data_IF_548670520536
#
_entry.id   IF_548670520536
#
_cell.length_a   1.000
_cell.length_b   1.000
_cell.length_c   1.000
_cell.angle_alpha   90.00
_cell.angle_beta   90.00
_cell.angle_gamma   90.00
#
_symmetry.space_group_name_H-M   'P 1'
#
loop_
_entity.id
_entity.type
_entity.pdbx_description
1 polymer ?
#
# COMPACT_ATOMS: atom_id res chain seq x y z
N UNK A 1 23.52 7.76 19.80
CA UNK A 1 22.42 8.45 18.56
C UNK A 1 21.02 8.65 18.41
N UNK A 2 20.38 9.10 18.56
CA UNK A 2 19.14 8.89 17.77
C UNK A 2 18.40 9.30 16.52
N UNK A 3 17.58 8.18 15.70
CA UNK A 3 17.58 8.80 14.81
C UNK A 3 15.88 8.34 14.48
N UNK A 4 15.51 9.42 13.88
CA UNK A 4 14.10 9.57 13.34
C UNK A 4 14.09 9.24 11.85
N UNK A 5 12.99 8.67 11.41
CA UNK A 5 12.49 8.37 9.83
C UNK A 5 11.17 8.46 10.24
N UNK A 6 10.80 9.47 9.05
CA UNK A 6 9.44 10.57 8.59
C UNK A 6 9.00 9.91 6.93
N UNK A 7 8.39 9.13 7.43
CA UNK A 7 7.71 8.66 5.74
C UNK A 7 6.05 8.95 5.82
N UNK A 8 6.26 9.67 4.47
CA UNK A 8 4.80 9.70 3.85
C UNK A 8 4.43 8.84 2.89
N UNK A 9 2.86 8.34 2.85
CA UNK A 9 2.74 7.03 2.25
C UNK A 9 1.11 7.50 1.56
N UNK A 10 0.99 6.68 0.42
CA UNK A 10 -0.23 6.79 -0.17
C UNK A 10 -0.51 5.63 -1.24
N UNK A 11 -1.75 4.82 -0.73
CA UNK A 11 -2.63 4.54 -1.51
C UNK A 11 -3.37 4.41 -2.12
N UNK A 12 -3.83 5.54 -3.63
CA UNK A 12 -5.52 5.32 -3.66
C UNK A 12 -5.52 4.71 -5.16
N UNK A 13 -5.82 3.53 -4.92
CA UNK A 13 -6.65 2.23 -5.40
C UNK A 13 -7.70 3.14 -6.70
N UNK A 14 -7.90 2.39 -8.31
CA UNK A 14 -8.46 2.92 -9.56
C UNK A 14 -10.17 2.04 -9.36
N UNK A 15 -10.76 3.52 -9.35
CA UNK A 15 -12.10 3.03 -9.34
C UNK A 15 -12.60 2.18 -10.17
N UNK A 16 -13.16 1.25 -10.28
CA UNK A 16 -13.94 0.55 -11.60
C UNK A 16 -14.96 1.12 -11.68
N UNK A 17 -15.54 1.26 -13.36
CA UNK A 17 -16.67 1.31 -13.76
C UNK A 17 -17.58 0.43 -13.35
N UNK A 18 -19.40 1.34 -13.47
CA UNK A 18 -20.05 0.03 -13.67
C UNK A 18 -20.22 -0.37 -15.25
N UNK A 19 -20.01 -2.00 -15.50
CA UNK A 19 -19.74 -2.91 -16.53
C UNK A 19 -20.84 -3.66 -16.49
N UNK A 20 -22.03 -3.57 -17.24
CA UNK A 20 -22.41 -4.36 -17.91
C UNK A 20 -22.52 -5.60 -18.24
N UNK A 21 -23.48 -6.73 -18.16
CA UNK A 21 -23.18 -7.79 -19.07
C UNK A 21 -23.24 -7.82 -20.72
N UNK A 22 -24.11 -6.67 -21.16
CA UNK A 22 -24.43 -5.95 -22.50
C UNK A 22 -22.85 -5.49 -22.97
N UNK A 23 -21.94 -5.09 -22.21
CA UNK A 23 -20.67 -4.54 -22.43
C UNK A 23 -19.65 -5.27 -22.90
N UNK A 24 -19.54 -6.83 -22.35
CA UNK A 24 -18.61 -7.66 -22.58
C UNK A 24 -18.46 -8.08 -23.97
N UNK A 25 -17.22 -7.84 -24.69
CA UNK A 25 -17.00 -8.08 -25.97
C UNK A 25 -16.98 -7.05 -26.76
N UNK A 26 -17.33 -5.94 -25.99
CA UNK A 26 -17.77 -4.23 -27.01
C UNK A 26 -16.67 -2.99 -26.19
N UNK A 27 -15.93 -3.37 -25.53
CA UNK A 27 -15.01 -1.68 -25.12
C UNK A 27 -14.48 -2.51 -23.85
N UNK A 28 -13.01 -2.01 -23.69
CA UNK A 28 -12.09 -2.15 -22.44
C UNK A 28 -11.95 -1.77 -21.66
N UNK A 29 -12.65 -0.29 -21.58
CA UNK A 29 -12.56 0.43 -20.40
C UNK A 29 -13.29 -0.19 -19.49
N UNK A 30 -12.24 -0.11 -18.50
CA UNK A 30 -12.86 -0.57 -16.78
C UNK A 30 -13.19 0.21 -16.25
N UNK A 31 -12.32 1.18 -16.09
CA UNK A 31 -12.27 2.17 -14.92
C UNK A 31 -13.00 3.60 -15.01
N UNK A 32 -13.23 3.88 -13.95
CA UNK A 32 -14.07 5.35 -13.63
C UNK A 32 -13.23 6.47 -13.89
N UNK A 33 -13.01 7.03 -15.17
CA UNK A 33 -12.33 7.96 -15.18
C UNK A 33 -12.93 9.37 -14.31
N UNK A 34 -14.07 9.97 -14.50
CA UNK A 34 -14.64 11.07 -13.96
C UNK A 34 -14.03 10.65 -12.23
N UNK A 35 -14.87 9.43 -10.99
CA UNK A 35 -14.57 9.36 -10.28
C UNK A 35 -13.08 9.10 -10.02
N UNK A 36 -12.07 8.53 -10.74
CA UNK A 36 -11.21 9.05 -10.53
C UNK A 36 -10.61 10.25 -10.28
N UNK A 37 -10.47 10.93 -11.78
CA UNK A 37 -10.28 12.46 -11.66
C UNK A 37 -10.38 13.28 -10.41
N UNK A 38 -11.89 13.23 -9.74
CA UNK A 38 -13.01 13.87 -8.45
C UNK A 38 -11.71 13.10 -7.37
N UNK A 39 -11.64 12.03 -7.04
CA UNK A 39 -10.86 11.75 -5.89
C UNK A 39 -9.48 12.58 -5.81
N UNK A 40 -8.63 12.10 -6.75
CA UNK A 40 -7.22 12.40 -6.93
C UNK A 40 -6.85 14.13 -6.68
N UNK A 41 -8.04 14.74 -7.49
CA UNK A 41 -8.15 16.45 -7.37
C UNK A 41 -8.38 16.44 -6.22
N UNK A 42 -9.38 16.08 -5.21
CA UNK A 42 -9.60 16.29 -4.16
C UNK A 42 -8.48 15.88 -3.17
N UNK A 43 -7.78 14.93 -3.56
CA UNK A 43 -6.38 15.08 -3.09
C UNK A 43 -5.32 15.93 -2.82
N UNK A 44 -5.48 16.57 -4.18
CA UNK A 44 -4.26 16.92 -4.98
C UNK A 44 -4.62 18.77 -3.72
N UNK A 45 -5.80 19.14 -4.10
CA UNK A 45 -6.35 20.48 -3.81
C UNK A 45 -5.81 20.30 -1.96
N UNK A 46 -6.17 19.30 -1.52
CA UNK A 46 -6.72 19.38 -0.14
C UNK A 46 -5.74 18.63 0.98
N UNK A 47 -4.69 18.01 0.30
CA UNK A 47 -3.76 16.99 1.04
C UNK A 47 -2.28 17.06 0.17
N UNK A 48 -1.96 17.10 -0.94
CA UNK A 48 -0.69 16.84 -1.37
C UNK A 48 -0.50 18.21 -1.79
N UNK A 49 -0.77 19.14 -2.60
CA UNK A 49 -0.34 20.38 -2.67
C UNK A 49 -0.42 21.09 -1.19
N UNK A 50 -0.91 21.39 -0.14
CA UNK A 50 -0.80 21.96 1.11
C UNK A 50 0.53 21.40 1.82
N UNK A 51 0.41 20.16 2.00
CA UNK A 51 1.38 19.47 2.15
C UNK A 51 2.50 19.42 1.98
N UNK A 52 2.94 19.66 0.62
CA UNK A 52 4.57 19.65 -0.06
C UNK A 52 5.03 20.71 0.12
N UNK A 53 3.89 22.06 0.25
CA UNK A 53 4.37 23.24 0.41
C UNK A 53 5.34 23.84 1.90
N UNK A 54 4.40 23.00 2.80
CA UNK A 54 5.12 22.40 4.22
C UNK A 54 6.33 22.21 4.20
N UNK A 55 6.39 20.74 3.74
CA UNK A 55 7.93 20.08 3.09
C UNK A 55 8.91 21.12 2.50
N UNK A 56 8.35 21.49 1.66
CA UNK A 56 9.40 22.72 1.05
C UNK A 56 10.26 23.19 1.97
N UNK A 57 9.17 24.74 2.58
CA UNK A 57 9.31 25.33 3.51
C UNK A 57 10.59 24.69 4.33
N UNK A 58 9.77 23.85 5.04
CA UNK A 58 10.70 22.91 5.81
C UNK A 58 12.13 22.42 5.55
N UNK A 59 12.22 22.30 4.03
CA UNK A 59 14.07 21.83 3.77
C UNK A 59 14.36 22.88 3.29
N UNK A 60 13.67 23.70 2.87
CA UNK A 60 14.98 25.25 2.89
C UNK A 60 15.43 25.79 3.77
N UNK A 61 15.02 26.23 5.08
CA UNK A 61 15.32 26.35 6.40
C UNK A 61 16.19 25.60 7.46
N UNK A 62 16.43 23.88 7.13
CA UNK A 62 17.04 22.80 7.76
C UNK A 62 18.47 22.46 7.55
N UNK A 63 18.71 24.10 6.41
CA UNK A 63 20.41 23.66 5.87
C UNK A 63 20.38 22.29 5.03
N UNK A 64 19.21 21.51 4.41
CA UNK A 64 19.30 20.13 3.91
C UNK A 64 19.53 19.03 4.99
N UNK A 65 19.88 19.17 6.42
CA UNK A 65 19.50 18.23 7.71
C UNK A 65 18.37 17.27 7.40
N UNK A 66 17.02 17.77 6.94
CA UNK A 66 15.60 16.94 7.23
C UNK A 66 15.58 16.12 6.06
N UNK A 67 15.54 15.15 6.32
CA UNK A 67 15.28 13.69 5.56
C UNK A 67 14.10 13.52 5.68
N UNK A 68 13.00 12.58 4.12
CA UNK A 68 12.03 11.69 4.77
C UNK A 68 12.28 11.08 3.56
N UNK A 69 11.29 9.94 3.69
CA UNK A 69 11.00 9.03 2.61
C UNK A 69 9.37 9.33 2.18
N UNK A 70 9.20 8.85 1.08
CA UNK A 70 7.84 8.78 0.09
C UNK A 70 7.55 7.30 -0.18
N UNK A 71 5.83 6.81 0.12
CA UNK A 71 5.75 5.56 -0.40
C UNK A 71 4.75 5.44 -1.23
N UNK A 72 4.48 5.61 -2.87
CA UNK A 72 3.24 5.78 -3.32
C UNK A 72 3.14 4.42 -4.02
N UNK A 73 2.06 3.99 -4.24
CA UNK A 73 1.70 2.50 -4.85
C UNK A 73 1.75 2.69 -6.77
N UNK A 74 1.97 2.12 -7.36
CA UNK A 74 2.08 2.10 -8.84
C UNK A 74 0.67 3.25 -8.90
N UNK A 75 -0.70 2.33 -8.79
CA UNK A 75 -1.77 2.71 -8.90
C UNK A 75 -2.02 4.52 -8.68
N UNK A 76 -1.48 4.93 -7.54
CA UNK A 76 -0.93 6.08 -6.91
C UNK A 76 -0.85 7.16 -8.15
N UNK A 77 0.84 6.42 -8.38
CA UNK A 77 1.75 7.15 -9.47
C UNK A 77 1.18 7.50 -10.76
N UNK A 78 0.27 6.51 -11.47
CA UNK A 78 -0.47 6.61 -12.55
C UNK A 78 -1.64 7.65 -12.48
N UNK A 79 -2.15 7.72 -11.64
CA UNK A 79 -3.57 8.89 -11.45
C UNK A 79 -2.73 10.31 -11.27
N UNK A 80 -1.95 10.26 -10.45
CA UNK A 80 -0.80 11.27 -10.03
C UNK A 80 -0.19 11.86 -11.71
N UNK A 81 0.36 11.44 -12.45
CA UNK A 81 0.79 11.91 -13.61
C UNK A 81 0.05 11.88 -14.46
N UNK A 82 -1.35 11.53 -14.86
CA UNK A 82 -2.20 11.47 -15.70
C UNK A 82 -3.26 12.47 -14.95
N UNK A 83 -3.93 12.82 -13.73
CA UNK A 83 -4.83 13.97 -13.21
C UNK A 83 -3.73 15.28 -12.73
N UNK A 84 -3.08 14.95 -11.86
CA UNK A 84 -2.29 15.65 -10.93
C UNK A 84 -0.69 16.09 -10.85
N UNK A 85 -0.50 16.69 -12.24
CA UNK A 85 1.36 16.61 -13.03
C UNK A 85 1.56 17.58 -11.92
N UNK A 86 0.87 18.67 -11.17
CA UNK A 86 1.64 19.86 -10.16
C UNK A 86 2.33 18.86 -8.97
N UNK A 87 1.40 18.16 -8.41
CA UNK A 87 1.76 17.26 -7.37
C UNK A 87 3.64 16.11 -7.82
N UNK A 88 3.45 15.55 -8.81
CA UNK A 88 4.75 15.54 -9.19
C UNK A 88 5.70 16.05 -9.43
N UNK A 89 5.62 17.42 -9.98
CA UNK A 89 6.42 18.34 -10.16
C UNK A 89 7.15 18.94 -8.98
N UNK A 90 6.10 18.79 -7.79
CA UNK A 90 6.50 19.40 -6.43
C UNK A 90 7.51 17.93 -5.73
N UNK A 91 7.08 17.12 -5.56
CA UNK A 91 7.67 15.79 -5.44
C UNK A 91 9.24 15.76 -6.05
N UNK A 92 9.36 16.06 -7.33
CA UNK A 92 10.74 16.35 -8.08
C UNK A 92 11.27 17.41 -7.59
N UNK A 93 11.07 18.41 -6.68
CA UNK A 93 11.22 19.84 -6.96
C UNK A 93 12.33 19.35 -5.22
N UNK A 94 11.55 18.01 -4.33
CA UNK A 94 12.20 18.16 -3.26
C UNK A 94 12.98 16.98 -3.23
N UNK A 95 13.12 15.76 -4.20
CA UNK A 95 13.65 15.11 -4.86
C UNK A 95 14.80 15.59 -4.95
N UNK A 96 15.09 16.91 -5.82
CA UNK A 96 16.15 17.38 -6.46
C UNK A 96 17.36 18.05 -5.29
N UNK A 97 16.69 18.23 -4.47
CA UNK A 97 17.47 18.53 -2.81
C UNK A 97 18.11 17.50 -2.40
N UNK A 98 18.13 16.71 -2.21
CA UNK A 98 18.77 15.38 -2.00
C UNK A 98 18.27 14.48 -1.05
N UNK A 99 17.02 15.07 -0.31
CA UNK A 99 17.09 14.30 0.99
C UNK A 99 15.76 13.98 1.32
N UNK A 100 15.18 13.58 0.38
CA UNK A 100 14.08 12.37 -0.32
C UNK A 100 14.76 10.81 -0.53
N UNK A 101 14.24 10.51 0.15
CA UNK A 101 14.02 8.76 -0.76
C UNK A 101 12.35 8.15 -1.33
N UNK A 102 12.46 7.48 -2.36
CA UNK A 102 11.42 6.60 -2.67
C UNK A 102 11.85 5.53 -2.14
N UNK A 103 10.62 5.11 -1.69
CA UNK A 103 10.58 3.57 -1.03
C UNK A 103 9.62 2.48 -2.32
N UNK A 104 9.40 1.31 -1.94
CA UNK A 104 9.06 0.29 -3.14
C UNK A 104 7.29 -0.07 -2.44
N UNK A 105 6.53 -0.21 -2.94
CA UNK A 105 5.55 -0.81 -2.21
C UNK A 105 5.05 -1.78 -3.81
N UNK A 106 3.92 -2.40 -3.84
CA UNK A 106 3.17 -3.33 -4.63
C UNK A 106 2.39 -2.25 -5.62
N UNK A 107 2.29 -2.50 -6.77
CA UNK A 107 1.92 -1.55 -7.71
C UNK A 107 0.52 -1.20 -7.36
N UNK A 108 -0.56 -2.12 -6.29
CA UNK A 108 -1.98 -2.27 -6.23
C UNK A 108 -2.18 -2.66 -5.01
N UNK A 109 -1.22 -3.44 -4.30
CA UNK A 109 -1.66 -3.48 -3.37
C UNK A 109 -2.18 -4.90 -3.14
N UNK A 110 -2.15 -5.75 -4.17
CA UNK A 110 -2.31 -7.07 -4.57
C UNK A 110 -2.68 -7.78 -3.76
N UNK A 111 -4.08 -8.52 -3.60
CA UNK A 111 -4.39 -10.10 -2.73
C UNK A 111 -3.50 -11.21 -3.59
N UNK A 112 -3.76 -11.46 -4.83
CA UNK A 112 -3.37 -12.55 -5.44
C UNK A 112 -1.55 -12.69 -5.14
N UNK A 113 -0.77 -11.61 -4.83
CA UNK A 113 0.96 -11.80 -4.38
C UNK A 113 0.82 -12.31 -3.21
N UNK A 114 -0.43 -12.75 -2.20
CA UNK A 114 -0.18 -13.65 -1.59
C UNK A 114 0.09 -15.03 -1.57
N UNK A 115 -0.90 -14.98 -2.96
CA UNK A 115 -0.35 -16.98 -3.26
C UNK A 115 0.36 -16.76 -4.03
N UNK A 116 0.84 -15.67 -5.11
CA UNK A 116 2.08 -16.03 -6.12
C UNK A 116 3.46 -15.32 -5.95
N UNK A 117 4.16 -15.71 -5.93
CA UNK A 117 5.98 -15.06 -5.55
C UNK A 117 5.91 -14.10 -7.10
N UNK A 118 5.64 -15.37 -8.07
CA UNK A 118 5.85 -14.41 -9.26
C UNK A 118 4.42 -12.95 -9.83
N UNK A 119 3.71 -13.20 -8.74
CA UNK A 119 2.91 -11.73 -9.04
C UNK A 119 3.62 -10.51 -8.19
N UNK A 120 3.44 -11.29 -6.62
CA UNK A 120 4.47 -9.79 -6.24
C UNK A 120 5.82 -9.25 -6.57
N UNK A 121 6.53 -10.04 -7.20
CA UNK A 121 8.08 -9.39 -8.12
C UNK A 121 7.68 -8.49 -8.85
N UNK A 122 6.53 -8.85 -9.89
CA UNK A 122 6.25 -8.30 -11.29
C UNK A 122 5.76 -6.90 -10.47
N UNK A 123 4.50 -7.06 -9.75
CA UNK A 123 4.17 -6.01 -8.95
C UNK A 123 5.39 -4.82 -8.65
N UNK A 124 6.03 -5.17 -7.76
CA UNK A 124 7.69 -4.74 -7.47
C UNK A 124 7.92 -3.97 -8.24
N UNK A 125 8.70 -4.68 -9.49
CA UNK A 125 9.28 -4.61 -10.28
C UNK A 125 8.64 -2.85 -11.21
N UNK A 126 7.42 -3.47 -11.61
CA UNK A 126 6.40 -1.92 -12.37
C UNK A 126 6.63 -1.03 -11.29
N UNK A 127 6.48 -1.11 -9.75
CA UNK A 127 6.37 0.16 -9.51
C UNK A 127 7.70 0.70 -9.25
N UNK A 128 8.59 -0.40 -8.85
CA UNK A 128 10.28 0.48 -9.28
C UNK A 128 10.55 1.03 -10.32
N UNK A 129 10.19 0.56 -11.39
CA UNK A 129 10.20 1.24 -12.67
C UNK A 129 9.26 2.54 -12.99
N UNK A 130 8.55 2.63 -12.36
CA UNK A 130 7.57 3.69 -12.39
C UNK A 130 8.69 5.06 -11.05
N UNK A 131 8.76 4.53 -10.28
CA UNK A 131 9.41 5.44 -9.80
C UNK A 131 10.93 6.02 -10.25
N UNK A 132 11.56 5.01 -10.65
CA UNK A 132 12.74 5.27 -11.38
C UNK A 132 12.58 6.55 -12.77
N UNK A 133 11.10 5.91 -13.52
CA UNK A 133 11.05 6.66 -14.65
C UNK A 133 10.79 8.44 -14.43
N UNK A 134 9.88 8.38 -13.03
CA UNK A 134 9.44 9.56 -12.82
C UNK A 134 10.64 10.61 -11.92
N UNK A 135 11.46 10.04 -10.97
CA UNK A 135 12.11 10.47 -9.96
C UNK A 135 13.43 10.08 -10.32
N UNK A 136 13.63 9.51 -11.04
CA UNK A 136 15.55 8.91 -11.27
C UNK A 136 16.45 8.22 -10.22
N UNK A 137 15.44 8.24 -8.96
CA UNK A 137 15.65 7.06 -8.17
C UNK A 137 15.02 5.18 -8.31
N UNK A 138 16.07 4.53 -7.90
CA UNK A 138 15.97 3.09 -7.95
C UNK A 138 15.44 2.83 -6.08
N UNK A 139 14.29 2.56 -6.01
CA UNK A 139 13.63 1.92 -4.38
C UNK A 139 14.83 1.13 -3.51
N UNK A 140 15.56 1.43 -2.44
CA UNK A 140 16.33 0.39 -2.00
C UNK A 140 15.55 -0.49 -0.52
N UNK A 141 14.37 0.74 0.25
CA UNK A 141 13.46 0.18 1.00
C UNK A 141 12.02 -0.12 0.46
N UNK A 142 11.60 -1.30 1.19
CA UNK A 142 9.86 -1.62 0.96
C UNK A 142 9.45 -1.18 1.80
N UNK A 143 8.66 -0.49 1.89
CA UNK A 143 6.97 -0.51 2.78
C UNK A 143 5.68 -1.34 2.80
N UNK A 144 5.83 -2.15 3.37
CA UNK A 144 4.18 -3.55 3.66
C UNK A 144 3.37 -2.53 4.51
N UNK A 145 2.85 -2.32 3.28
CA UNK A 145 0.95 -1.66 3.73
C UNK A 145 0.45 -2.40 3.56
N UNK A 146 0.19 -3.76 2.65
CA UNK A 146 -0.54 -4.58 2.55
C UNK A 146 -0.82 -5.42 3.80
N UNK A 147 0.24 -5.79 4.93
CA UNK A 147 0.43 -6.71 5.53
C UNK A 147 0.90 -8.10 5.09
N UNK A 148 1.79 -7.91 4.27
CA UNK A 148 2.88 -9.76 3.62
C UNK A 148 3.09 -9.75 5.00
N UNK A 149 3.25 -11.82 5.27
CA UNK A 149 3.43 -11.85 6.29
C UNK A 149 5.48 -11.70 6.28
N UNK A 150 5.99 -11.62 7.95
CA UNK A 150 7.08 -10.82 7.35
C UNK A 150 8.22 -12.38 6.88
N UNK A 151 7.80 -13.72 7.19
CA UNK A 151 8.70 -14.69 6.69
C UNK A 151 8.38 -14.78 5.12
N UNK A 152 7.43 -14.42 4.38
CA UNK A 152 7.07 -14.59 2.65
C UNK A 152 7.89 -13.21 2.80
N UNK A 153 7.97 -12.03 3.37
CA UNK A 153 8.77 -11.27 2.66
C UNK A 153 10.24 -10.76 2.93
N UNK A 154 10.51 -11.59 4.15
CA UNK A 154 12.15 -11.49 4.42
C UNK A 154 13.42 -12.15 3.23
N UNK A 155 12.65 -13.34 2.38
CA UNK A 155 13.16 -14.33 1.15
C UNK A 155 12.93 -13.66 0.16
N UNK A 156 11.58 -13.32 -0.24
CA UNK A 156 11.34 -12.99 -1.65
C UNK A 156 11.88 -11.07 -1.62
N UNK A 157 12.01 -10.29 -0.82
CA UNK A 157 12.45 -8.75 -0.47
C UNK A 157 14.57 -8.68 -0.44
N UNK A 158 14.77 -10.11 -0.13
CA UNK A 158 15.95 -10.08 -0.05
C UNK A 158 16.81 -10.90 -1.85
N UNK A 159 15.75 -11.97 -1.86
CA UNK A 159 15.97 -11.99 -3.46
C UNK A 159 16.13 -10.59 -4.58
N UNK A 160 15.35 -9.97 -4.36
CA UNK A 160 15.24 -8.92 -5.25
C UNK A 160 15.94 -7.61 -4.63
N UNK A 161 16.91 -7.53 -3.91
CA UNK A 161 17.98 -7.06 -3.68
C UNK A 161 17.96 -6.17 -2.37
N UNK A 162 16.97 -5.87 -1.98
CA UNK A 162 16.30 -4.80 -1.04
C UNK A 162 17.45 -6.08 0.40
N UNK A 163 17.24 -4.52 1.65
CA UNK A 163 17.98 -4.58 2.61
C UNK A 163 17.40 -4.27 3.76
N UNK A 164 16.39 -3.92 3.59
CA UNK A 164 15.22 -3.03 4.89
C UNK A 164 14.07 -3.12 4.24
N UNK A 165 12.74 -3.40 5.05
CA UNK A 165 11.65 -3.20 4.94
C UNK A 165 11.11 -2.64 6.32
N UNK A 166 10.19 -1.24 6.12
CA UNK A 166 9.17 -1.31 7.12
C UNK A 166 8.16 -1.22 7.27
N UNK A 167 7.68 -2.10 8.63
CA UNK A 167 6.08 -2.70 8.92
C UNK A 167 5.87 -2.09 9.62
N UNK A 168 4.58 -1.54 9.24
CA UNK A 168 3.60 -1.08 10.34
C UNK A 168 3.43 -1.51 11.35
N UNK A 169 2.38 -2.63 10.56
CA UNK A 169 1.77 -3.56 11.99
C UNK A 169 2.61 -4.40 12.69
N UNK A 170 2.55 -4.42 14.07
CA UNK A 170 3.28 -4.99 14.93
C UNK A 170 3.51 -6.49 15.23
N UNK A 171 5.00 -7.26 15.31
CA UNK A 171 4.84 -8.47 15.39
C UNK A 171 4.69 -9.58 16.59
N UNK A 172 3.28 -9.34 17.19
CA UNK A 172 3.08 -9.08 18.14
C UNK A 172 3.03 -10.62 18.84
N UNK A 173 3.06 -11.65 17.89
CA UNK A 173 3.49 -13.11 18.03
C UNK A 173 4.95 -13.73 18.08
N UNK A 174 5.89 -12.67 17.59
CA UNK A 174 7.49 -13.06 17.17
C UNK A 174 8.25 -12.45 18.16
N UNK A 175 8.14 -11.42 18.84
CA UNK A 175 8.62 -10.77 19.96
C UNK A 175 9.03 -11.48 21.20
N UNK A 176 10.45 -12.08 21.68
CA UNK A 176 10.33 -12.55 22.62
C UNK A 176 9.78 -11.46 23.96
N UNK A 177 9.17 -11.89 25.23
CA UNK A 177 8.62 -10.81 26.40
C UNK A 177 9.34 -10.62 26.82
N UNK A 178 9.51 -9.26 27.10
CA UNK A 178 10.05 -7.96 27.63
C UNK A 178 11.05 -7.48 26.94
N UNK A 179 11.15 -7.75 25.58
CA UNK A 179 11.83 -7.07 24.67
C UNK A 179 11.70 -5.83 23.93
N UNK A 180 11.96 -4.59 23.86
CA UNK A 180 11.42 -3.72 23.05
C UNK A 180 11.82 -3.26 22.31
N UNK A 181 11.82 -3.46 21.15
CA UNK A 181 13.24 -3.49 19.66
C UNK A 181 12.15 -2.47 18.59
N UNK A 182 12.44 -1.62 18.22
CA UNK A 182 11.52 -1.35 16.49
C UNK A 182 12.95 -1.38 15.49
N UNK A 183 13.80 -1.91 15.77
CA UNK A 183 14.79 -2.35 14.86
C UNK A 183 15.42 -3.92 14.78
N UNK A 184 15.37 -4.87 13.87
CA UNK A 184 15.78 -6.29 14.01
C UNK A 184 16.44 -6.14 12.97
N UNK A 185 17.13 -7.04 13.17
CA UNK A 185 17.72 -8.12 12.06
C UNK A 185 17.33 -9.06 11.87
N UNK A 186 16.98 -10.06 10.62
CA UNK A 186 16.71 -11.41 10.40
C UNK A 186 17.52 -12.60 10.84
N UNK A 187 17.37 -13.35 11.57
CA UNK A 187 18.36 -14.66 11.74
C UNK A 187 18.56 -15.39 10.19
N UNK A 188 17.42 -15.41 9.81
CA UNK A 188 16.90 -16.52 8.03
C UNK A 188 17.85 -15.54 7.46
N UNK A 189 18.08 -14.47 7.39
CA UNK A 189 18.93 -13.67 5.93
C UNK A 189 19.17 -12.37 6.46
N UNK A 190 20.74 -12.79 7.14
CA UNK A 190 21.58 -11.41 7.88
C UNK A 190 21.35 -10.40 7.48
N UNK A 191 20.98 -10.44 6.29
CA UNK A 191 21.24 -9.03 5.06
C UNK A 191 20.20 -7.45 5.41
N UNK A 192 19.55 -8.50 5.45
CA UNK A 192 17.59 -8.15 5.84
C UNK A 192 17.18 -7.51 7.29
N UNK A 193 17.24 -6.55 7.09
CA UNK A 193 16.42 -5.38 8.43
C UNK A 193 14.85 -4.87 8.35
N UNK A 194 14.28 -4.63 10.05
CA UNK A 194 12.70 -4.83 9.92
C UNK A 194 12.75 -3.46 10.45
N UNK A 195 12.46 -2.45 10.09
CA UNK A 195 11.95 -1.15 10.68
C UNK A 195 10.47 -0.87 11.12
N UNK A 196 10.19 -1.39 12.59
CA UNK A 196 9.14 -1.03 12.88
C UNK A 196 8.24 0.82 12.59
N UNK A 197 7.59 0.76 12.17
CA UNK A 197 6.74 1.62 12.24
C UNK A 197 6.29 2.24 13.95
N UNK A 198 5.80 3.06 14.21
CA UNK A 198 5.31 3.81 15.44
C UNK A 198 4.56 4.38 15.17
N UNK A 199 2.98 3.93 15.85
CA UNK A 199 1.55 4.15 15.82
C UNK A 199 1.48 5.32 16.59
N UNK A 200 2.24 6.34 16.98
CA UNK A 200 2.12 7.36 17.41
C UNK A 200 0.83 8.50 17.14
N UNK A 201 0.52 8.63 16.13
CA UNK A 201 -0.37 9.40 15.52
C UNK A 201 -1.59 8.25 15.34
N UNK A 202 -1.52 7.24 15.34
CA UNK A 202 -3.09 5.83 14.81
C UNK A 202 -3.92 6.18 16.45
N UNK A 203 -5.06 6.74 16.06
CA UNK A 203 -6.22 6.15 16.43
C UNK A 203 -6.57 5.33 15.62
N UNK A 204 -6.45 4.40 16.37
CA UNK A 204 -6.94 2.33 15.25
C UNK A 204 -7.64 2.90 13.82
N UNK A 205 -6.85 2.87 12.93
CA UNK A 205 -7.07 3.17 11.86
C UNK A 205 -7.92 2.03 11.37
N UNK A 206 -7.66 0.38 11.78
CA UNK A 206 -8.52 -0.28 11.35
C UNK A 206 -9.38 -1.26 12.24
N UNK A 207 -10.10 -0.86 13.35
CA UNK A 207 -11.17 -1.19 14.29
C UNK A 207 -12.19 -0.08 14.08
N UNK A 208 -13.37 -0.17 13.96
CA UNK A 208 -14.84 0.28 14.03
C UNK A 208 -15.04 -0.40 15.45
N UNK A 209 -14.54 0.32 16.65
CA UNK A 209 -15.08 0.10 17.52
C UNK A 209 -15.48 1.93 18.35
N UNK A 210 -16.35 2.07 19.03
CA UNK A 210 -17.38 3.64 18.81
C UNK A 210 -16.45 3.93 20.42
N UNK A 211 -15.11 3.63 21.06
CA UNK A 211 -15.01 4.24 22.06
C UNK A 211 -13.14 4.11 22.05
N UNK A 212 -12.72 5.18 21.31
CA UNK A 212 -11.68 6.06 22.03
C UNK A 212 -11.93 7.57 22.38
N UNK A 213 -11.25 7.67 23.51
CA UNK A 213 -11.41 8.85 23.99
C UNK A 213 -10.37 9.71 23.10
N UNK A 214 -10.99 10.81 22.65
CA UNK A 214 -10.06 12.32 21.82
C UNK A 214 -8.66 11.83 22.20
N UNK A 215 -7.46 11.47 21.21
CA UNK A 215 -6.38 11.58 22.14
C UNK A 215 -6.16 12.97 21.79
N UNK A 216 -5.68 14.36 22.62
CA UNK A 216 -5.23 15.39 22.41
C UNK A 216 -3.73 14.96 21.03
N UNK A 217 -3.94 15.56 19.92
CA UNK A 217 -2.80 15.90 18.59
C UNK A 217 -2.10 16.65 19.03
N UNK A 218 -1.94 17.90 19.92
CA UNK A 218 -1.51 18.65 19.59
C UNK A 218 -0.01 18.56 19.54
N UNK A 219 0.81 19.54 18.84
CA UNK A 219 2.10 19.15 18.40
C UNK A 219 3.23 19.26 19.19
N UNK A 220 2.57 19.92 21.21
CA UNK A 220 3.35 19.35 22.12
C UNK A 220 3.65 18.21 22.38
N UNK A 221 2.23 17.64 22.24
CA UNK A 221 1.75 16.21 23.08
C UNK A 221 2.72 15.05 21.90
N UNK A 222 2.23 15.19 20.85
CA UNK A 222 3.10 14.61 19.96
C UNK A 222 4.55 14.60 20.02
N UNK A 223 5.32 15.67 19.62
CA UNK A 223 7.17 15.73 20.21
C UNK A 223 7.01 15.68 21.32
N UNK A 224 6.56 15.15 22.40
CA UNK A 224 6.87 14.82 23.93
C UNK A 224 6.31 13.18 23.49
N UNK A 225 5.46 12.64 23.45
CA UNK A 225 5.17 11.43 22.66
C UNK A 225 6.84 10.77 22.50
N UNK A 226 7.30 11.62 21.21
CA UNK A 226 8.78 11.07 20.51
C UNK A 226 9.29 11.03 21.45
N UNK A 227 9.94 12.20 22.38
CA UNK A 227 10.56 11.91 23.26
C UNK A 227 10.79 10.78 24.13
N UNK A 228 9.76 10.53 24.78
CA UNK A 228 9.48 9.09 25.41
C UNK A 228 9.58 7.96 24.96
N UNK A 229 9.46 7.61 23.53
CA UNK A 229 9.66 6.97 22.66
C UNK A 229 11.26 6.85 22.48
N UNK A 230 11.81 7.43 22.52
CA UNK A 230 13.22 7.95 22.22
C UNK A 230 14.00 7.41 23.63
N UNK A 231 13.23 7.44 24.97
CA UNK A 231 13.89 6.34 25.94
C UNK A 231 13.85 5.42 26.20
N UNK A 232 13.25 4.71 25.05
CA UNK A 232 13.28 3.05 24.92
C UNK A 232 13.87 2.67 23.31
N UNK A 233 13.88 3.39 22.48
CA UNK A 233 14.67 3.04 21.01
C UNK A 233 15.75 4.28 20.72
N UNK A 234 16.51 3.65 19.77
CA UNK A 234 17.48 4.43 19.63
C UNK A 234 16.96 5.02 18.58
N UNK A 235 16.03 4.28 17.69
CA UNK A 235 15.33 5.07 16.43
C UNK A 235 14.14 5.02 16.33
N UNK A 236 13.31 5.79 15.72
CA UNK A 236 11.70 5.75 15.31
C UNK A 236 11.53 5.98 14.03
N UNK A 237 10.83 5.19 13.78
CA UNK A 237 9.38 5.71 12.47
C UNK A 237 8.50 6.05 13.06
N UNK A 238 8.31 6.93 11.83
CA UNK A 238 6.79 7.47 11.53
C UNK A 238 6.31 7.20 10.19
N UNK A 239 5.11 6.61 10.53
CA UNK A 239 4.30 6.91 9.09
C UNK A 239 3.25 7.59 8.93
N UNK A 240 3.31 8.70 8.46
CA UNK A 240 1.70 9.68 7.99
C UNK A 240 1.37 9.13 6.27
N UNK A 241 -0.36 9.16 6.67
CA UNK A 241 -0.85 8.70 5.67
C UNK A 241 -1.13 10.36 4.85
N UNK A 242 -0.88 10.34 3.59
CA UNK A 242 -1.52 11.89 2.79
C UNK A 242 -3.21 11.92 3.08
N UNK A 243 -3.60 10.25 2.73
CA UNK A 243 -5.13 11.19 2.98
C UNK A 243 -5.48 11.19 4.58
N UNK A 244 -4.95 11.10 5.30
CA UNK A 244 -5.01 11.88 6.63
C UNK A 244 -4.98 13.36 6.91
N UNK A 245 -3.52 13.79 6.24
CA UNK A 245 -3.21 15.34 6.07
C UNK A 245 -4.04 16.31 4.84
N UNK A 246 -5.38 16.20 5.43
CA UNK A 246 -6.69 16.76 4.37
C UNK A 246 -6.81 18.16 5.11
N UNK A 247 -6.91 19.42 5.03
CA UNK A 247 -6.77 20.32 5.25
C UNK A 247 -7.87 21.00 5.78
N UNK A 248 -8.87 20.31 5.25
CA UNK A 248 -10.61 20.36 5.44
C UNK A 248 -10.62 19.83 6.99
N UNK A 249 -9.88 18.77 7.36
CA UNK A 249 -10.26 18.46 8.33
C UNK A 249 -9.11 19.03 9.82
N UNK A 250 -10.07 19.67 10.94
CA UNK A 250 -9.37 20.53 12.16
C UNK A 250 -7.77 19.48 12.56
N UNK A 251 -7.70 18.28 12.28
CA UNK A 251 -6.71 17.38 13.07
C UNK A 251 -5.29 17.90 12.52
N UNK A 252 -5.72 18.22 10.62
CA UNK A 252 -4.69 18.57 9.92
C UNK A 252 -3.51 19.69 10.17
N UNK A 253 -4.36 20.48 10.81
CA UNK A 253 -3.65 21.78 11.61
C UNK A 253 -2.50 21.21 12.41
N UNK A 254 -2.99 20.58 13.31
CA UNK A 254 -2.22 19.87 14.64
C UNK A 254 -1.08 19.36 13.56
N UNK A 255 -1.27 18.39 12.86
CA UNK A 255 -0.38 17.90 12.61
C UNK A 255 0.58 18.80 11.40
N UNK A 256 0.10 19.50 10.72
CA UNK A 256 1.37 20.67 9.88
C UNK A 256 1.91 21.28 11.38
N UNK A 257 1.44 21.83 11.92
CA UNK A 257 2.32 22.23 13.25
C UNK A 257 3.62 21.29 13.97
N UNK A 258 2.90 20.01 13.99
CA UNK A 258 3.76 18.82 14.10
C UNK A 258 5.10 18.83 13.12
N UNK A 259 4.83 18.79 11.94
CA UNK A 259 5.81 19.04 10.87
C UNK A 259 6.63 20.25 11.04
N UNK A 260 5.94 21.40 11.11
CA UNK A 260 6.34 22.73 11.07
C UNK A 260 7.86 22.80 12.39
N UNK A 261 7.71 21.57 13.56
CA UNK A 261 8.19 21.83 14.97
C UNK A 261 9.08 21.07 14.59
N UNK A 262 9.07 19.81 14.33
CA UNK A 262 9.81 18.55 14.49
C UNK A 262 11.59 18.99 13.81
N UNK A 263 11.47 19.27 13.23
CA UNK A 263 13.02 19.77 12.42
C UNK A 263 13.84 20.29 13.86
N UNK A 264 13.22 21.71 14.43
CA UNK A 264 14.29 22.16 15.76
C UNK A 264 13.89 21.47 16.91
N UNK A 265 13.05 20.65 17.19
CA UNK A 265 12.89 19.73 18.04
C UNK A 265 13.86 18.82 18.24
N UNK A 266 13.80 17.96 17.10
CA UNK A 266 15.04 17.09 16.36
C UNK A 266 16.96 17.84 16.90
N UNK A 267 16.95 18.96 16.42
CA UNK A 267 17.91 19.29 16.87
C UNK A 267 18.07 19.89 18.03
N UNK A 268 17.56 20.48 18.85
CA UNK A 268 17.55 20.82 20.23
C UNK A 268 18.27 19.32 20.77
N UNK A 269 17.17 18.33 20.82
CA UNK A 269 17.43 16.87 21.21
C UNK A 269 18.38 16.09 20.83
N UNK A 270 19.69 16.05 19.90
CA UNK A 270 20.15 15.56 19.35
C UNK A 270 19.77 14.43 19.00
N UNK A 271 18.52 14.67 17.72
CA UNK A 271 18.06 13.97 16.83
C UNK A 271 18.61 13.58 15.38
N UNK A 272 18.82 13.03 14.31
CA UNK A 272 19.14 13.15 13.29
C UNK A 272 18.04 12.56 12.59
N UNK A 273 17.93 13.31 11.09
CA UNK A 273 16.95 12.44 10.17
C UNK A 273 17.41 11.58 9.49
N UNK A 274 16.99 10.45 9.22
CA UNK A 274 17.04 9.57 8.83
C UNK A 274 16.12 8.47 7.73
N UNK A 275 16.92 8.26 6.33
CA UNK A 275 16.31 7.53 5.26
C UNK A 275 15.94 6.03 5.82
N UNK A 276 14.94 5.10 5.47
CA UNK A 276 15.18 3.83 5.31
C UNK A 276 16.44 2.96 5.27
N UNK A 277 16.71 3.64 4.47
CA UNK A 277 18.07 2.76 3.65
C UNK A 277 19.52 3.32 4.01
N UNK A 278 19.56 4.60 4.83
CA UNK A 278 20.34 5.06 5.28
C UNK A 278 20.87 4.77 7.11
N UNK A 279 19.46 4.14 7.40
CA UNK A 279 19.64 3.09 8.42
C UNK A 279 20.36 1.83 8.17
N UNK A 280 20.32 1.14 6.98
CA UNK A 280 21.31 -0.06 6.72
C UNK A 280 22.40 0.17 6.86
N UNK A 281 22.95 1.32 6.19
CA UNK A 281 24.58 0.98 6.39
C UNK A 281 25.46 1.67 7.22
N UNK A 282 24.81 2.24 8.11
CA UNK A 282 25.25 2.33 9.62
C UNK A 282 25.67 1.58 10.35
N UNK A 283 26.39 1.05 10.87
CA UNK A 283 26.87 -0.48 12.03
C UNK A 283 26.90 0.88 13.82
N UNK A 284 25.87 1.68 13.42
CA UNK A 284 25.71 2.73 14.47
C UNK A 284 24.36 2.46 15.29
N UNK A 285 23.56 1.66 15.38
CA UNK A 285 22.65 1.19 15.73
C UNK A 285 22.53 0.05 16.07
N UNK A 286 21.71 -0.67 17.51
CA UNK A 286 21.50 -2.03 18.05
C UNK A 286 20.20 -2.31 17.11
N UNK A 287 20.54 -3.29 16.45
CA UNK A 287 19.38 -4.39 15.87
C UNK A 287 19.29 -6.06 16.77
N UNK A 288 17.87 -6.30 16.92
CA UNK A 288 17.84 -7.14 17.75
C UNK A 288 17.45 -8.60 16.91
N UNK A 289 17.79 -9.73 16.63
CA UNK A 289 17.60 -10.65 16.25
C UNK A 289 16.52 -10.90 16.34
N UNK A 290 15.85 -10.96 15.09
CA UNK A 290 14.14 -11.86 14.71
C UNK A 290 14.03 -13.20 14.52
N UNK A 291 13.44 -14.12 15.32
CA UNK A 291 13.88 -15.87 14.36
C UNK A 291 12.66 -15.82 13.78
N UNK A 292 12.39 -15.76 12.62
CA UNK A 292 10.70 -15.47 11.81
C UNK A 292 11.01 -17.24 11.74
N UNK A 293 9.79 -17.69 11.69
CA UNK A 293 9.93 -19.34 11.52
C UNK A 293 9.59 -19.96 10.34
N UNK A 294 10.67 -21.05 10.30
CA UNK A 294 11.46 -21.52 8.59
C UNK A 294 9.56 -21.86 8.16
N UNK A 295 8.66 -22.04 8.78
CA UNK A 295 7.54 -22.80 8.18
C UNK A 295 6.50 -21.76 7.31
N UNK A 296 7.05 -22.01 5.84
CA UNK A 296 6.15 -20.51 4.89
C UNK A 296 5.35 -20.25 4.86
N UNK A 297 4.71 -19.06 5.04
CA UNK A 297 3.04 -19.14 4.99
C UNK A 297 2.42 -19.59 5.69
N UNK A 298 2.12 -19.66 7.05
CA UNK A 298 1.26 -20.29 8.19
C UNK A 298 -0.03 -20.01 7.36
N UNK A 299 -1.25 -20.66 7.41
CA UNK A 299 -2.00 -20.20 6.86
C UNK A 299 -3.15 -19.52 7.77
N UNK A 300 -2.12 -19.72 9.21
CA UNK A 300 -3.06 -18.54 10.21
C UNK A 300 -1.86 -16.53 10.22
N UNK A 301 -1.20 -16.59 9.29
CA UNK A 301 -0.30 -15.86 9.23
C UNK A 301 -1.09 -14.54 8.43
N UNK A 302 -2.00 -13.86 8.66
CA UNK A 302 -2.15 -12.45 7.56
C UNK A 302 -3.74 -12.51 7.16
N UNK A 303 -3.79 -13.41 6.28
CA UNK A 303 -5.05 -13.36 5.83
C UNK A 303 -6.17 -13.59 6.57
N UNK A 304 -7.34 -12.71 6.25
CA UNK A 304 -8.48 -12.12 6.75
C UNK A 304 -9.29 -13.73 5.94
N UNK A 305 -10.35 -14.31 6.90
CA UNK A 305 -10.83 -15.28 6.29
C UNK A 305 -11.74 -14.79 4.95
N UNK A 306 -11.34 -15.60 3.73
CA UNK A 306 -12.25 -15.01 2.36
C UNK A 306 -13.10 -15.50 2.56
N UNK A 307 -14.85 -14.42 1.97
CA UNK A 307 -15.63 -15.28 2.07
C UNK A 307 -16.09 -16.40 0.73
N UNK A 308 -17.17 -16.60 0.13
CA UNK A 308 -17.10 -17.35 -1.26
C UNK A 308 -16.80 -16.38 -2.25
N UNK A 309 -17.28 -15.09 -2.43
CA UNK A 309 -17.56 -14.18 -3.39
C UNK A 309 -15.48 -13.56 -3.90
N UNK A 310 -14.98 -13.59 -2.86
CA UNK A 310 -13.41 -12.70 -2.54
C UNK A 310 -12.74 -14.14 -2.86
N UNK A 311 -12.82 -15.62 -2.81
CA UNK A 311 -12.64 -16.78 -3.30
C UNK A 311 -12.26 -16.73 -4.59
N UNK A 312 -13.50 -16.80 -5.21
CA UNK A 312 -13.90 -17.34 -6.69
C UNK A 312 -13.21 -15.78 -7.08
N UNK A 313 -13.47 -14.89 -6.87
CA UNK A 313 -12.76 -13.94 -8.04
C UNK A 313 -10.93 -13.90 -7.49
N UNK A 314 -10.67 -14.86 -6.56
CA UNK A 314 -8.82 -14.83 -6.42
C UNK A 314 -8.50 -15.66 -7.30
N UNK A 315 -9.31 -17.22 -7.53
CA UNK A 315 -9.02 -18.49 -7.95
C UNK A 315 -9.46 -17.94 -9.77
N UNK A 316 -10.06 -16.96 -10.38
CA UNK A 316 -10.22 -16.48 -11.81
C UNK A 316 -8.79 -15.63 -11.66
N UNK A 317 -8.64 -14.97 -10.80
CA UNK A 317 -7.15 -14.14 -11.05
C UNK A 317 -6.04 -14.90 -11.32
N UNK A 318 -5.52 -15.76 -9.89
CA UNK A 318 -4.37 -16.79 -10.04
C UNK A 318 -4.52 -17.22 -11.41
N UNK A 319 -5.25 -17.70 -12.01
CA UNK A 319 -5.41 -18.91 -12.93
C UNK A 319 -5.19 -18.18 -14.55
N UNK A 320 -5.99 -16.98 -14.38
CA UNK A 320 -5.57 -16.08 -15.74
C UNK A 320 -3.97 -15.40 -15.21
N UNK A 321 -3.36 -15.40 -14.62
CA UNK A 321 -1.98 -14.85 -14.12
C UNK A 321 -1.44 -15.42 -15.64
N UNK A 322 -1.19 -16.56 -16.02
CA UNK A 322 0.23 -16.63 -16.49
C UNK A 322 0.00 -16.45 -18.13
N UNK A 323 -1.37 -16.41 -18.37
CA UNK A 323 -2.50 -15.59 -19.70
C UNK A 323 -1.66 -14.56 -19.78
N UNK A 324 -1.75 -14.01 -19.07
CA UNK A 324 -2.07 -12.17 -18.92
C UNK A 324 0.06 -12.02 -19.22
N UNK A 325 0.91 -13.13 -18.68
CA UNK A 325 1.95 -11.93 -18.28
C UNK A 325 2.85 -12.59 -19.69
N UNK A 326 2.18 -13.74 -20.45
CA UNK A 326 2.92 -14.12 -21.65
C UNK A 326 2.29 -13.05 -22.32
N UNK A 327 1.47 -12.15 -22.54
CA UNK A 327 0.84 -11.20 -23.53
C UNK A 327 1.89 -10.17 -24.06
N UNK A 328 2.82 -10.36 -22.72
CA UNK A 328 3.89 -9.02 -22.95
C UNK A 328 3.55 -7.57 -23.27
N UNK A 329 1.85 -7.65 -23.12
CA UNK A 329 1.05 -6.11 -23.64
C UNK A 329 1.12 -5.44 -22.36
N UNK A 330 1.88 -4.09 -22.24
CA UNK A 330 2.22 -3.01 -21.58
C UNK A 330 0.63 -2.59 -20.62
N UNK A 331 -0.19 -2.61 -21.71
CA UNK A 331 -1.73 -1.85 -21.12
C UNK A 331 -2.07 -3.03 -20.41
N UNK A 332 -2.03 -4.28 -21.12
CA UNK A 332 -3.02 -5.59 -20.24
C UNK A 332 -1.84 -5.60 -19.25
N UNK A 333 -1.07 -5.36 -18.87
CA UNK A 333 -0.60 -5.80 -17.32
C UNK A 333 -0.40 -4.98 -16.50
N UNK A 334 -0.95 -2.99 -17.13
CA UNK A 334 -1.02 -2.45 -16.37
C UNK A 334 -2.88 -2.67 -15.61
N UNK A 335 -3.57 -3.11 -16.81
CA UNK A 335 -4.86 -3.12 -16.52
C UNK A 335 -5.12 -4.36 -15.44
N UNK A 336 -4.37 -4.92 -15.69
CA UNK A 336 -4.22 -6.61 -14.73
C UNK A 336 -3.75 -6.19 -12.90
N UNK A 337 -3.02 -5.58 -12.89
CA UNK A 337 -2.44 -4.76 -11.52
C UNK A 337 -3.54 -4.09 -11.12
N UNK A 338 -3.91 -3.32 -11.89
CA UNK A 338 -5.27 -2.31 -11.26
C UNK A 338 -6.07 -3.18 -10.80
N UNK A 339 -6.96 -4.41 -11.14
CA UNK A 339 -8.29 -5.18 -11.13
C UNK A 339 -7.46 -6.00 -9.88
N UNK A 340 -5.86 -5.99 -9.50
CA UNK A 340 -5.93 -7.47 -8.37
C UNK A 340 -5.86 -6.09 -7.10
N UNK A 341 -6.00 -4.85 -7.17
CA UNK A 341 -6.33 -4.09 -6.08
C UNK A 341 -7.22 -4.78 -5.00
N UNK A 342 -6.35 -4.59 -3.15
CA UNK A 342 -7.65 -5.24 -2.06
C UNK A 342 -8.62 -4.54 -2.15
N UNK A 343 -9.17 -2.97 -2.28
CA UNK A 343 -10.23 -2.41 -2.74
C UNK A 343 -11.44 -2.93 -2.84
N UNK A 344 -10.99 -3.91 -4.43
CA UNK A 344 -11.74 -4.74 -4.99
C UNK A 344 -12.50 -5.86 -4.21
N UNK A 345 -11.64 -6.58 -3.30
CA UNK A 345 -12.04 -7.32 -2.78
C UNK A 345 -12.66 -6.94 -1.33
N UNK A 346 -12.45 -5.72 -0.68
CA UNK A 346 -12.84 -5.44 0.36
C UNK A 346 -14.78 -5.16 -0.05
N UNK A 347 -14.78 -4.71 -1.35
CA UNK A 347 -16.50 -4.40 -1.62
C UNK A 347 -17.01 -5.72 -1.92
N UNK A 348 -16.45 -6.71 -2.08
CA UNK A 348 -17.13 -8.63 -1.98
C UNK A 348 -17.35 -8.52 -0.37
N UNK A 349 -16.87 -8.33 0.43
CA UNK A 349 -17.25 -8.55 1.98
C UNK A 349 -18.43 -8.18 2.58
N UNK A 350 -19.07 -9.41 3.17
CA UNK A 350 -20.52 -8.90 3.51
C UNK A 350 -20.67 -9.78 4.96
N UNK A 351 -19.90 -10.71 5.16
CA UNK A 351 -19.49 -11.81 6.06
C UNK A 351 -19.35 -11.05 7.71
N UNK A 352 -18.30 -10.08 7.72
CA UNK A 352 -17.75 -9.75 9.06
C UNK A 352 -18.35 -8.71 9.35
N UNK A 353 -18.96 -7.63 9.00
CA UNK A 353 -19.69 -6.94 9.81
C UNK A 353 -20.71 -5.78 8.88
N UNK A 354 -22.01 -5.81 8.89
CA UNK A 354 -23.31 -5.11 8.49
C UNK A 354 -22.96 -3.66 8.10
N UNK A 355 -22.50 -3.14 9.26
CA UNK A 355 -21.99 -1.65 8.57
C UNK A 355 -21.13 -0.89 7.99
N UNK A 356 -19.86 -2.15 7.33
CA UNK A 356 -18.99 -1.70 5.94
C UNK A 356 -19.44 -2.10 4.77
N UNK A 357 -20.44 -3.29 4.66
CA UNK A 357 -21.17 -3.09 3.13
C UNK A 357 -21.95 -4.12 3.47
N UNK A 358 -23.21 -3.58 2.94
CA UNK A 358 -24.96 -4.03 2.92
C UNK A 358 -24.26 -5.66 1.54
N UNK A 359 -25.45 -6.90 1.63
CA UNK A 359 -24.97 -7.82 1.28
C UNK A 359 -25.33 -7.64 -0.41
N UNK A 360 -26.39 -6.82 -0.56
CA UNK A 360 -26.76 -6.48 -2.28
C UNK A 360 -25.23 -5.34 -2.97
N UNK A 361 -25.09 -4.51 -1.89
CA UNK A 361 -23.96 -3.92 -2.74
C UNK A 361 -22.80 -4.85 -2.75
N UNK A 362 -22.25 -5.87 -2.15
CA UNK A 362 -21.25 -6.66 -2.16
C UNK A 362 -21.77 -7.54 -3.84
N UNK A 363 -23.12 -8.12 -3.76
CA UNK A 363 -23.27 -9.37 -4.77
C UNK A 363 -23.55 -8.23 -6.08
N UNK A 364 -23.49 -6.61 -5.87
CA UNK A 364 -23.63 -5.48 -6.94
C UNK A 364 -22.37 -5.81 -7.48
N UNK A 365 -20.95 -5.44 -6.72
CA UNK A 365 -19.71 -5.31 -6.66
C UNK A 365 -19.23 -6.84 -7.60
N UNK A 366 -19.53 -7.83 -6.97
CA UNK A 366 -18.95 -9.10 -7.38
C UNK A 366 -19.59 -9.30 -8.75
N UNK A 367 -21.37 -8.85 -9.02
CA UNK A 367 -21.70 -9.47 -10.45
C UNK A 367 -20.94 -8.18 -11.42
N UNK A 368 -20.31 -7.01 -11.06
CA UNK A 368 -19.95 -5.78 -11.65
C UNK A 368 -18.10 -6.97 -12.24
N UNK A 369 -17.64 -6.91 -11.29
CA UNK A 369 -15.96 -7.20 -11.00
C UNK A 369 -15.98 -8.62 -12.22
N UNK A 370 -16.76 -9.61 -12.26
CA UNK A 370 -17.54 -10.73 -12.76
C UNK A 370 -17.49 -10.52 -14.23
N UNK A 371 -17.64 -9.65 -14.88
CA UNK A 371 -18.29 -9.03 -15.80
C UNK A 371 -17.07 -8.17 -16.91
N UNK A 372 -16.19 -7.71 -15.63
CA UNK A 372 -15.23 -6.90 -16.34
C UNK A 372 -13.98 -7.87 -16.48
N UNK A 373 -14.27 -9.41 -15.73
CA UNK A 373 -12.99 -10.18 -15.77
C UNK A 373 -13.18 -11.00 -16.80
N UNK A 374 -14.46 -11.08 -17.28
CA UNK A 374 -14.98 -11.75 -18.14
C UNK A 374 -14.40 -11.33 -19.18
N UNK A 375 -14.68 -9.77 -19.62
CA UNK A 375 -14.29 -9.19 -20.74
C UNK A 375 -12.83 -9.12 -20.91
N UNK A 376 -11.82 -8.64 -19.72
CA UNK A 376 -10.39 -9.04 -19.65
C UNK A 376 -10.24 -10.73 -19.99
N UNK A 377 -10.89 -11.52 -19.86
CA UNK A 377 -10.00 -12.95 -20.74
C UNK A 377 -10.19 -12.88 -21.92
N UNK A 378 -11.25 -12.21 -22.47
CA UNK A 378 -11.29 -12.11 -23.73
C UNK A 378 -10.63 -11.22 -24.66
N UNK A 379 -9.95 -10.37 -23.99
CA UNK A 379 -8.77 -9.49 -24.20
C UNK A 379 -7.44 -9.90 -24.16
N UNK A 380 -7.11 -10.42 -23.53
CA UNK A 380 -6.01 -11.50 -22.92
C UNK A 380 -5.93 -13.02 -23.78
N UNK A 381 -7.16 -13.11 -24.10
CA UNK A 381 -7.33 -14.75 -25.72
C UNK A 381 -7.06 -13.68 -26.58
N UNK A 382 -7.42 -12.70 -27.26
CA UNK A 382 -7.54 -11.97 -28.52
C UNK A 382 -5.58 -11.82 -28.41
N UNK A 383 -5.36 -10.98 -27.67
CA UNK A 383 -3.76 -10.67 -27.52
C UNK A 383 -2.96 -11.65 -27.74
N UNK A 384 -3.16 -12.87 -27.14
CA UNK A 384 -2.56 -13.75 -27.39
C UNK A 384 -2.22 -15.09 -28.55
N UNK A 385 -3.84 -14.90 -29.12
CA UNK A 385 -4.23 -15.17 -30.46
C UNK A 385 -3.19 -14.40 -31.33
N UNK A 386 -2.96 -12.60 -31.39
CA UNK A 386 -2.08 -11.89 -32.34
C UNK A 386 -0.89 -12.41 -32.10
N UNK A 387 -0.35 -12.71 -30.83
CA UNK A 387 1.04 -12.79 -30.73
C UNK A 387 1.20 -14.43 -31.45
N UNK A 388 0.40 -15.35 -31.61
CA UNK A 388 0.54 -16.97 -32.26
C UNK A 388 0.87 -17.77 -30.88
N UNK A 389 -0.02 -17.38 -29.70
CA UNK A 389 0.42 -18.24 -28.59
C UNK A 389 -1.21 -18.56 -28.31
N UNK A 390 -1.15 -19.89 -27.60
CA UNK A 390 -1.96 -21.01 -26.91
C UNK A 390 -2.56 -20.13 -25.82
N UNK A 391 -4.02 -19.99 -25.90
CA UNK A 391 -4.68 -19.67 -24.48
C UNK A 391 -4.78 -20.64 -23.86
N UNK A 392 -4.83 -20.74 -22.91
CA UNK A 392 -4.55 -22.40 -21.93
C UNK A 392 -6.12 -22.23 -21.14
N UNK A 393 -5.93 -20.94 -20.51
CA UNK A 393 -6.98 -20.86 -19.44
C UNK A 393 -8.38 -21.32 -19.45
N UNK A 394 -9.00 -21.96 -19.41
CA UNK A 394 -10.48 -22.44 -19.76
C UNK A 394 -11.18 -22.37 -18.49
N UNK A 395 -11.87 -21.06 -17.96
CA UNK A 395 -12.79 -21.27 -17.00
C UNK A 395 -14.33 -20.87 -17.50
N UNK A 396 -14.81 -21.86 -17.08
CA UNK A 396 -16.03 -21.78 -17.06
C UNK A 396 -17.26 -21.04 -16.36
N UNK A 397 -16.98 -19.67 -16.62
CA UNK A 397 -17.64 -19.15 -16.32
C UNK A 397 -19.32 -19.43 -15.59
N UNK A 398 -19.21 -20.10 -14.93
CA UNK A 398 -20.35 -20.60 -14.01
C UNK A 398 -21.83 -19.38 -14.44
N UNK A 399 -23.07 -19.26 -14.77
CA UNK A 399 -23.73 -18.11 -14.95
C UNK A 399 -24.26 -17.71 -13.51
N UNK A 400 -24.70 -16.53 -13.77
CA UNK A 400 -25.19 -16.10 -12.49
C UNK A 400 -26.05 -17.18 -12.16
N UNK A 401 -27.19 -18.09 -12.44
CA UNK A 401 -27.66 -18.76 -11.68
C UNK A 401 -26.99 -20.42 -11.65
N UNK A 402 -25.81 -20.14 -11.41
CA UNK A 402 -25.06 -21.01 -10.97
C UNK A 402 -24.05 -20.95 -9.30
N UNK A 403 -24.71 -19.57 -9.32
CA UNK A 403 -23.81 -19.08 -7.86
C UNK A 403 -24.88 -19.77 -6.70
N UNK A 404 -24.29 -20.01 -5.82
CA UNK A 404 -24.79 -21.00 -4.29
C UNK A 404 -25.74 -19.69 -3.68
N UNK A 405 -27.17 -20.25 -4.03
CA UNK A 405 -28.30 -19.93 -3.02
C UNK A 405 -27.99 -19.35 -2.10
N UNK A 406 -27.53 -17.79 -1.79
CA UNK A 406 -27.39 -17.40 -0.10
C UNK A 406 -28.84 -17.82 0.45
N UNK A 407 -28.61 -19.02 1.39
CA UNK A 407 -29.40 -20.16 2.20
C UNK A 407 -30.93 -18.78 2.72
N UNK A 408 -31.89 -19.53 1.58
CA UNK A 408 -33.06 -19.40 2.88
C UNK A 408 -34.10 -17.93 2.83
N UNK A 409 -33.46 -17.36 1.95
CA UNK A 409 -35.17 -16.27 1.66
C UNK A 409 -35.51 -15.75 -0.20
N UNK A 410 -36.20 -16.59 -0.27
CA UNK A 410 -36.96 -16.01 -1.76
C UNK A 410 -37.00 -14.19 -1.66
N UNK A 411 -35.86 -13.71 -2.85
CA UNK A 411 -36.10 -12.51 -2.83
C UNK A 411 -36.58 -13.18 -4.40
N UNK A 412 -38.00 -12.54 -4.26
CA UNK A 412 -38.75 -12.41 -5.67
C UNK A 412 -38.71 -11.38 -6.08
N UNK A 413 -37.88 -11.03 -7.72
CA UNK A 413 -37.69 -9.59 -8.06
C UNK A 413 -38.95 -9.82 -8.92
N UNK A 414 -39.56 -8.27 -9.06
CA UNK A 414 -39.92 -7.70 -9.94
C UNK A 414 -39.61 -6.43 -10.36
#
# INVERSE_FOLDING_TARGET
MKALSLIFYMHQPILLKNYRFFEIGKGHDYFNTNSNTEVIKSLETNSFGPINKVLLEIFQRTDLKFKIGFSFSGSTLDLMETFCPSVIKNLKKMNDLGNVEFLSQTYSQSNLSLKSKQEFREQILAQKQKIFNIFGQLPRAFLNLTGYSPSFLCKILSEMGFKVWVQPQKLENKIPFGQSFNFYQTVATPIMKILMASHLFEQNLFVSSKQFKEIDLSHEVALKRIEMTFKKYEMVCILLNYADLDITKPKTEKLIQFLKNIPAFAKDKGIEFFTPSELQGSNKFNSSLLLLNKRGISKKEGSVKMNNLQSEILEILNAMRDDVFKTKDEEILKTWFCLQDNRNFSQLEFEADPSYCKPESAVKSYINFRNILEDFSQRVKQQLLNNNLTYKSNFNFKTPQDLPTLSGETLRLY
#
